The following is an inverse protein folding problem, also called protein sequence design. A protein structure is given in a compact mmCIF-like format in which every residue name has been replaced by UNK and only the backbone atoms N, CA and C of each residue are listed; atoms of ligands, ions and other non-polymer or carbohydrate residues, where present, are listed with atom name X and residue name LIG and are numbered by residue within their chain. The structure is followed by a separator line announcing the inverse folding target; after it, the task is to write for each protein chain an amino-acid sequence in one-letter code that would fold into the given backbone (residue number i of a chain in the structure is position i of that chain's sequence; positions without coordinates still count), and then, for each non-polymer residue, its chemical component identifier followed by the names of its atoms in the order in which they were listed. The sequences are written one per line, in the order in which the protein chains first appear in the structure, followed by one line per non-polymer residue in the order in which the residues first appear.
data_IF_077892353606
#
_entry.id   IF_077892353606
#
_cell.length_a   1.000
_cell.length_b   1.000
_cell.length_c   1.000
_cell.angle_alpha   90.00
_cell.angle_beta   90.00
_cell.angle_gamma   90.00
#
_symmetry.space_group_name_H-M   'P 1'
#
loop_
_entity.id
_entity.type
_entity.pdbx_description
1 polymer ?
#
# COMPACT_ATOMS: atom_id res chain seq x y z
N UNK A 1 9.79 -11.53 -42.85
CA UNK A 1 9.71 -12.82 -41.63
C UNK A 1 10.52 -10.97 -40.46
N UNK A 2 9.90 -11.25 -39.08
CA UNK A 2 10.45 -10.92 -37.98
C UNK A 2 9.90 -8.93 -37.81
N UNK A 3 9.43 -8.74 -36.83
CA UNK A 3 9.25 -9.09 -35.48
C UNK A 3 8.18 -8.04 -35.11
N UNK A 4 6.80 -8.38 -34.80
CA UNK A 4 6.12 -7.75 -33.93
C UNK A 4 5.72 -8.64 -32.47
N UNK A 5 6.70 -7.77 -31.27
CA UNK A 5 6.66 -8.16 -30.39
C UNK A 5 7.08 -6.26 -29.80
N UNK A 6 6.10 -6.46 -28.24
CA UNK A 6 5.76 -5.05 -27.75
C UNK A 6 4.36 -4.39 -28.50
N UNK A 7 2.99 -4.93 -28.50
CA UNK A 7 1.97 -4.40 -28.28
C UNK A 7 1.18 -5.07 -26.71
N UNK A 8 2.15 -4.59 -25.45
CA UNK A 8 1.39 -4.58 -24.36
C UNK A 8 0.12 -4.53 -24.56
N UNK A 9 -1.07 -4.69 -24.52
CA UNK A 9 -2.54 -4.59 -24.47
C UNK A 9 -2.64 -3.85 -22.92
N UNK A 10 -2.85 -2.41 -23.12
CA UNK A 10 -3.07 -1.62 -21.71
C UNK A 10 -4.51 -1.84 -21.47
N UNK A 11 -5.79 -2.04 -22.09
CA UNK A 11 -6.65 -2.53 -21.71
C UNK A 11 -7.13 -3.64 -20.39
N UNK A 12 -6.50 -4.84 -20.95
CA UNK A 12 -6.29 -5.21 -20.06
C UNK A 12 -6.25 -4.57 -17.93
N UNK A 13 -5.36 -3.94 -17.97
CA UNK A 13 -5.17 -3.47 -16.83
C UNK A 13 -6.27 -2.14 -16.68
N UNK A 14 -6.50 -1.22 -17.72
CA UNK A 14 -7.57 -0.64 -17.52
C UNK A 14 -8.95 -1.25 -17.07
N UNK A 15 -9.14 -2.61 -17.51
CA UNK A 15 -10.05 -3.08 -17.08
C UNK A 15 -10.04 -3.47 -15.25
N UNK A 16 -8.81 -4.03 -15.02
CA UNK A 16 -8.55 -4.48 -13.33
C UNK A 16 -8.63 -3.37 -12.67
N UNK A 17 -7.98 -2.28 -13.18
CA UNK A 17 -8.22 -0.88 -12.29
C UNK A 17 -9.72 -0.10 -11.91
N UNK A 18 -10.66 -0.69 -12.67
CA UNK A 18 -12.41 -0.59 -12.90
C UNK A 18 -13.00 -1.32 -12.18
N UNK A 19 -12.76 -2.62 -11.76
CA UNK A 19 -13.14 -3.48 -11.86
C UNK A 19 -12.78 -3.86 -9.79
N UNK A 20 -11.48 -3.19 -9.43
CA UNK A 20 -11.20 -3.30 -8.00
C UNK A 20 -11.93 -2.18 -6.99
N UNK A 21 -12.77 -1.54 -7.84
CA UNK A 21 -13.47 -0.45 -6.61
C UNK A 21 -14.90 -0.66 -6.00
N UNK A 22 -15.30 -1.77 -6.82
CA UNK A 22 -16.50 -2.43 -6.30
C UNK A 22 -16.68 -3.30 -5.42
N UNK A 23 -16.52 -3.42 -4.07
CA UNK A 23 -17.32 -4.20 -3.28
C UNK A 23 -18.06 -3.57 -2.42
N UNK A 24 -18.77 -3.74 -2.10
CA UNK A 24 -20.43 -3.64 -1.26
C UNK A 24 -21.34 -2.95 -1.94
N UNK A 25 -22.03 -3.22 -2.43
CA UNK A 25 -23.57 -2.91 -2.41
C UNK A 25 -24.08 -4.03 -1.23
N UNK A 26 -24.46 -3.19 -0.67
CA UNK A 26 -25.66 -3.57 0.76
C UNK A 26 -26.57 -3.25 1.28
N UNK A 27 -28.12 -3.48 1.44
CA UNK A 27 -29.11 -2.64 1.14
C UNK A 27 -29.35 -2.42 2.92
N UNK A 28 -30.18 -1.07 2.65
CA UNK A 28 -31.24 -0.26 2.95
C UNK A 28 -31.35 0.53 4.63
N UNK A 29 -31.44 1.44 4.76
CA UNK A 29 -32.82 2.50 6.17
C UNK A 29 -32.87 2.34 7.17
N UNK A 30 -32.17 3.58 7.81
CA UNK A 30 -32.31 3.75 8.83
C UNK A 30 -31.87 5.32 9.36
N UNK A 31 -32.44 6.22 9.70
CA UNK A 31 -31.88 7.49 10.28
C UNK A 31 -30.52 8.25 9.90
N UNK A 32 -30.97 9.32 8.74
CA UNK A 32 -29.53 10.19 8.41
C UNK A 32 -29.79 11.48 9.33
N UNK A 33 -29.59 11.25 10.70
CA UNK A 33 -29.04 12.22 11.26
C UNK A 33 -28.31 11.61 13.05
N UNK A 34 -27.57 10.97 12.89
CA UNK A 34 -26.06 10.79 14.35
C UNK A 34 -25.13 10.76 13.78
N UNK A 35 -24.37 12.03 12.94
CA UNK A 35 -23.37 11.98 13.07
C UNK A 35 -22.65 12.13 14.69
N UNK A 36 -21.77 11.01 15.41
CA UNK A 36 -21.43 10.94 16.87
C UNK A 36 -20.54 12.26 16.60
N UNK A 37 -20.64 13.35 17.48
CA UNK A 37 -19.80 13.99 17.22
C UNK A 37 -18.54 13.33 17.84
N UNK A 38 -17.83 12.83 17.10
CA UNK A 38 -16.08 12.90 18.22
C UNK A 38 -15.71 13.95 17.94
N UNK A 39 -15.05 13.83 19.51
CA UNK A 39 -14.63 15.21 20.34
C UNK A 39 -13.59 15.06 19.31
N UNK A 40 -12.83 16.06 18.96
CA UNK A 40 -11.49 16.91 18.04
C UNK A 40 -10.33 16.17 19.03
N UNK A 41 -10.12 15.71 19.78
CA UNK A 41 -9.04 14.78 21.11
C UNK A 41 -9.22 13.55 20.76
N UNK A 42 -10.77 12.78 19.93
CA UNK A 42 -10.77 11.24 19.78
C UNK A 42 -10.15 10.88 18.30
N UNK A 43 -10.88 11.70 17.62
CA UNK A 43 -10.36 11.96 15.92
C UNK A 43 -8.72 11.75 15.95
N UNK A 44 -8.14 12.61 17.07
CA UNK A 44 -6.40 12.65 16.87
C UNK A 44 -5.65 11.41 17.40
N UNK A 45 -6.55 11.09 18.55
CA UNK A 45 -5.67 9.72 18.42
C UNK A 45 -6.03 8.82 18.04
N UNK A 46 -7.25 8.07 17.14
CA UNK A 46 -7.45 7.24 15.92
C UNK A 46 -6.60 7.62 15.16
N UNK A 47 -6.40 8.59 14.55
CA UNK A 47 -5.46 9.09 13.57
C UNK A 47 -4.31 8.63 13.69
N UNK A 48 -3.45 8.79 14.78
CA UNK A 48 -2.18 8.46 15.04
C UNK A 48 -2.04 7.09 15.34
N UNK A 49 -2.81 6.05 16.02
CA UNK A 49 -3.12 4.55 15.88
C UNK A 49 -3.13 3.89 14.46
N UNK A 50 -4.04 4.57 13.33
CA UNK A 50 -3.94 4.32 12.24
C UNK A 50 -2.54 4.65 11.61
N UNK A 51 -2.26 5.79 11.37
CA UNK A 51 -0.71 6.19 10.70
C UNK A 51 0.38 4.93 11.48
N UNK A 52 0.49 4.84 12.67
CA UNK A 52 1.50 3.84 12.94
C UNK A 52 1.31 2.40 12.89
N UNK A 53 -0.22 1.92 12.50
CA UNK A 53 -0.58 0.62 11.74
C UNK A 53 -0.02 0.66 10.65
N UNK A 54 0.16 2.03 9.56
CA UNK A 54 0.35 2.17 8.49
C UNK A 54 1.54 1.85 7.97
N UNK A 55 2.48 2.52 8.98
CA UNK A 55 4.01 2.57 9.29
C UNK A 55 4.54 1.77 9.72
N UNK A 56 4.17 0.71 10.12
CA UNK A 56 4.63 -1.00 10.64
C UNK A 56 4.47 -1.60 9.59
N UNK A 57 2.95 -1.38 8.65
CA UNK A 57 3.17 -2.56 7.29
C UNK A 57 4.08 -1.63 5.98
N UNK A 58 4.35 -0.89 6.06
CA UNK A 58 5.04 0.08 5.02
C UNK A 58 6.35 -0.10 5.22
N UNK A 59 6.73 -0.21 6.48
CA UNK A 59 8.62 -1.00 7.04
C UNK A 59 8.52 -2.28 6.56
N UNK A 60 7.49 -3.32 6.81
CA UNK A 60 7.23 -4.50 5.98
C UNK A 60 7.79 -4.57 4.90
N UNK A 61 7.09 -3.83 4.00
CA UNK A 61 7.40 -3.38 2.67
C UNK A 61 8.18 -2.98 2.06
N UNK A 62 9.19 -1.95 2.90
CA UNK A 62 10.26 -1.09 2.76
C UNK A 62 11.64 -2.82 2.64
N UNK A 63 11.05 -3.22 3.59
CA UNK A 63 12.47 -4.10 4.50
C UNK A 63 12.17 -5.37 2.87
N UNK A 64 11.05 -5.58 2.44
CA UNK A 64 10.85 -6.68 1.40
C UNK A 64 11.52 -6.08 0.03
N UNK A 65 10.95 -5.05 -0.39
CA UNK A 65 11.46 -4.22 -1.55
C UNK A 65 13.23 -3.64 -1.25
N UNK A 66 13.86 -3.81 -0.25
CA UNK A 66 15.36 -3.86 0.00
C UNK A 66 15.86 -5.18 -0.27
N UNK A 67 15.41 -6.28 0.32
CA UNK A 67 15.58 -7.73 -0.21
C UNK A 67 15.73 -7.94 -1.62
N UNK A 68 14.50 -7.51 -2.02
CA UNK A 68 14.30 -7.73 -3.70
C UNK A 68 15.65 -6.55 -4.58
N UNK A 69 15.81 -5.73 -4.16
CA UNK A 69 16.47 -4.38 -4.80
C UNK A 69 18.07 -5.62 -4.59
N UNK A 70 18.27 -5.91 -3.52
CA UNK A 70 19.79 -6.68 -2.78
C UNK A 70 19.95 -7.61 -3.85
N UNK A 71 18.81 -8.66 -4.00
CA UNK A 71 18.82 -9.79 -4.91
C UNK A 71 18.90 -9.46 -6.53
N UNK A 72 18.69 -8.22 -6.44
CA UNK A 72 18.56 -7.62 -8.58
C UNK A 72 20.37 -7.34 -8.14
N UNK A 73 21.06 -6.74 -7.39
CA UNK A 73 22.16 -6.54 -7.56
C UNK A 73 23.09 -7.70 -7.54
N UNK A 74 22.79 -8.43 -6.40
CA UNK A 74 23.32 -9.54 -5.93
C UNK A 74 23.85 -11.15 -7.01
N UNK A 75 22.55 -10.93 -7.36
CA UNK A 75 22.28 -12.41 -8.71
C UNK A 75 22.95 -11.81 -10.10
N UNK A 76 23.26 -10.46 -10.13
CA UNK A 76 23.94 -9.87 -11.33
C UNK A 76 22.62 -9.83 -12.45
N UNK A 77 21.43 -9.71 -11.81
CA UNK A 77 20.32 -9.54 -13.27
C UNK A 77 20.29 -9.09 -14.28
N UNK A 78 20.97 -9.07 -15.63
CA UNK A 78 21.20 -8.07 -16.35
C UNK A 78 22.36 -7.33 -16.48
N UNK A 79 23.28 -8.01 -15.50
CA UNK A 79 24.90 -7.63 -15.70
C UNK A 79 24.43 -6.42 -14.36
N UNK A 80 23.38 -6.16 -13.64
CA UNK A 80 23.82 -4.65 -12.43
C UNK A 80 24.81 -4.89 -11.73
N UNK A 81 25.13 -5.99 -10.78
CA UNK A 81 26.04 -6.39 -10.00
C UNK A 81 27.68 -5.46 -10.66
N UNK A 82 27.69 -6.29 -11.64
CA UNK A 82 29.28 -6.18 -12.63
C UNK A 82 29.10 -4.83 -13.38
N UNK A 83 28.31 -3.82 -13.35
CA UNK A 83 28.05 -2.26 -13.65
C UNK A 83 28.34 -1.30 -12.42
N UNK A 84 27.31 -1.78 -11.54
CA UNK A 84 27.93 -1.24 -10.24
C UNK A 84 28.88 -1.17 -9.73
N UNK A 85 29.43 -2.77 -9.31
CA UNK A 85 30.99 -3.23 -9.03
C UNK A 85 32.24 -1.79 -9.85
N UNK A 86 32.05 -1.45 -11.24
CA UNK A 86 32.91 -0.67 -12.09
C UNK A 86 32.85 0.95 -12.19
N UNK A 87 30.96 1.01 -11.08
CA UNK A 87 31.52 2.63 -11.36
C UNK A 87 32.47 3.35 -10.04
N UNK A 88 32.72 4.44 -10.19
CA UNK A 88 33.47 5.17 -9.10
C UNK A 88 32.83 5.48 -8.10
N UNK A 89 31.99 5.96 -7.75
CA UNK A 89 30.86 5.55 -6.55
C UNK A 89 29.91 4.63 -6.83
N UNK A 90 29.62 3.48 -6.19
CA UNK A 90 28.93 2.67 -6.16
C UNK A 90 27.47 3.40 -5.65
N UNK A 91 27.19 4.07 -4.24
CA UNK A 91 26.63 4.18 -3.38
C UNK A 91 25.56 5.06 -4.56
N UNK A 92 25.69 5.82 -5.24
CA UNK A 92 24.29 6.31 -6.30
C UNK A 92 23.68 5.40 -7.11
N UNK A 93 24.14 4.47 -8.24
CA UNK A 93 23.32 3.20 -8.77
C UNK A 93 22.66 2.81 -7.91
N UNK A 94 23.14 2.22 -6.70
CA UNK A 94 22.68 1.16 -5.46
C UNK A 94 21.41 1.75 -5.08
N UNK A 95 21.56 3.54 -4.92
CA UNK A 95 20.23 4.09 -3.89
C UNK A 95 18.97 3.92 -5.18
N UNK A 96 19.88 4.34 -6.56
CA UNK A 96 19.03 4.82 -7.72
C UNK A 96 18.22 3.21 -7.89
N UNK A 97 18.26 2.51 -8.02
CA UNK A 97 17.55 0.75 -7.89
C UNK A 97 17.07 0.43 -6.43
N UNK A 98 17.70 0.53 -5.52
CA UNK A 98 16.97 -0.13 -4.11
C UNK A 98 15.80 0.90 -3.66
N UNK A 99 16.32 2.53 -3.87
CA UNK A 99 15.16 3.17 -3.41
C UNK A 99 13.67 2.95 -4.05
N UNK A 100 13.61 2.91 -5.19
CA UNK A 100 12.47 3.01 -5.62
C UNK A 100 12.02 1.75 -5.16
N UNK A 101 12.39 0.61 -5.48
CA UNK A 101 11.95 -0.73 -5.32
C UNK A 101 11.26 -0.71 -3.65
N UNK A 102 11.98 0.14 -3.02
CA UNK A 102 11.58 -0.11 -1.64
C UNK A 102 9.98 0.86 -1.52
N UNK A 103 10.45 2.25 -1.71
CA UNK A 103 9.22 2.26 -1.67
C UNK A 103 8.11 2.17 -2.36
N UNK A 104 8.06 1.24 -3.61
CA UNK A 104 6.68 1.02 -4.43
C UNK A 104 6.41 -0.13 -3.43
N UNK A 105 7.33 -1.35 -2.95
CA UNK A 105 6.52 -2.34 -1.90
C UNK A 105 6.43 -2.10 -0.08
N UNK A 106 6.95 -0.59 0.40
CA UNK A 106 6.65 0.41 1.39
C UNK A 106 5.09 0.71 1.25
N UNK A 107 4.98 1.28 -0.50
CA UNK A 107 3.46 1.94 -0.20
C UNK A 107 2.62 0.80 -1.03
N UNK A 108 2.90 -0.27 -1.24
CA UNK A 108 1.77 -1.58 -1.82
C UNK A 108 1.39 -2.03 -0.03
N UNK A 109 2.33 -2.27 0.86
CA UNK A 109 1.75 -2.74 2.51
C UNK A 109 1.23 -1.43 2.92
N UNK A 110 1.54 0.00 2.64
CA UNK A 110 0.79 0.44 3.54
C UNK A 110 -0.47 1.10 3.07
N UNK A 111 -0.82 0.88 1.39
CA UNK A 111 -2.07 0.69 0.97
C UNK A 111 -2.99 -0.65 1.17
N UNK A 112 -2.79 -1.85 1.44
CA UNK A 112 -2.66 -2.98 1.69
C UNK A 112 -3.30 -3.27 2.68
N UNK A 113 -2.85 -2.49 4.18
CA UNK A 113 -3.25 -2.21 5.36
C UNK A 113 -4.03 -1.32 5.92
N UNK A 114 -4.58 -0.20 5.01
CA UNK A 114 -5.48 0.70 4.96
C UNK A 114 -7.13 -0.02 4.29
N UNK A 115 -6.92 -0.65 3.42
CA UNK A 115 -7.81 -1.54 2.52
C UNK A 115 -8.29 -2.95 3.56
N UNK A 116 -7.44 -3.01 4.38
CA UNK A 116 -7.88 -4.67 5.55
C UNK A 116 -8.39 -3.54 6.75
N UNK A 117 -8.32 -2.48 6.65
CA UNK A 117 -8.50 -1.84 8.09
C UNK A 117 -10.46 -1.95 8.39
N UNK A 118 -10.63 -2.59 9.19
CA UNK A 118 -12.17 -2.96 9.50
C UNK A 118 -12.51 -1.64 10.29
N UNK A 119 -12.63 -0.36 9.12
CA UNK A 119 -13.58 0.54 9.92
C UNK A 119 -15.17 0.46 10.43
N UNK A 120 -15.56 -0.48 9.98
CA UNK A 120 -16.98 -0.78 10.15
C UNK A 120 -17.39 -1.34 11.29
N UNK A 121 -16.03 -1.76 12.38
CA UNK A 121 -16.54 -2.66 13.86
C UNK A 121 -16.88 -1.35 14.52
N UNK A 122 -15.85 -0.16 14.14
CA UNK A 122 -15.30 0.57 15.35
C UNK A 122 -16.73 1.86 15.64
N UNK A 123 -17.61 1.72 14.74
CA UNK A 123 -19.14 2.37 14.54
C UNK A 123 -19.75 1.65 15.77
N UNK A 124 -19.63 0.37 15.42
CA UNK A 124 -21.40 -0.93 16.21
C UNK A 124 -20.99 -1.14 17.59
N UNK A 125 -19.63 -0.56 18.14
CA UNK A 125 -19.27 -1.34 19.21
C UNK A 125 -20.22 0.77 20.07
N UNK A 126 -19.42 1.66 20.14
CA UNK A 126 -20.10 2.70 20.16
C UNK A 126 -21.64 3.13 19.83
N UNK A 127 -22.39 2.30 19.15
CA UNK A 127 -23.57 2.09 19.27
C UNK A 127 -24.25 1.24 20.54
N UNK A 128 -23.84 0.15 20.63
CA UNK A 128 -24.57 -0.60 21.59
C UNK A 128 -23.78 -0.07 23.00
N UNK A 129 -23.00 0.27 23.58
CA UNK A 129 -22.70 1.28 24.26
C UNK A 129 -22.87 2.36 24.69
N UNK A 130 -23.87 3.40 24.02
CA UNK A 130 -25.01 4.52 23.90
C UNK A 130 -26.49 3.78 24.06
N UNK A 131 -26.85 2.70 23.70
CA UNK A 131 -28.18 1.90 24.03
C UNK A 131 -28.19 1.90 25.43
N UNK A 132 -27.16 1.34 25.96
CA UNK A 132 -27.29 0.94 27.34
C UNK A 132 -28.17 -0.26 27.88
N UNK A 133 -27.56 -1.47 27.25
CA UNK A 133 -28.18 -2.50 27.90
C UNK A 133 -28.00 -3.58 28.97
#
# INVERSE_FOLDING_TARGET
MGVGIFQIDMDWLQRWLRQGFRLGSGKASGNRNLKPRLTPEAARLDHRQMLRFMALNAAVGVLIGVCVGAALIFLDIGGLGARIGRAANPAVPVLLVVVPIASLFGAAAAASAILLMPYEKKFREDDDDARGE
#
